data_IF_383336327389
#
_entry.id   IF_383336327389
#
_cell.length_a   1.000
_cell.length_b   1.000
_cell.length_c   1.000
_cell.angle_alpha   90.00
_cell.angle_beta   90.00
_cell.angle_gamma   90.00
#
_symmetry.space_group_name_H-M   'P 1'
#
loop_
_entity.id
_entity.type
_entity.pdbx_description
1 polymer ?
#
# COMPACT_ATOMS: atom_id res chain seq x y z
N UNK A 1 9.03 -18.57 -2.47
CA UNK A 1 8.39 -17.06 -2.89
C UNK A 1 7.67 -16.81 -3.82
N UNK A 2 6.11 -16.97 -3.77
CA UNK A 2 5.55 -16.85 -4.84
C UNK A 2 5.98 -15.91 -6.53
N UNK A 3 7.03 -14.95 -6.62
CA UNK A 3 7.64 -14.66 -7.57
C UNK A 3 9.29 -14.75 -7.81
N UNK A 4 9.76 -16.24 -7.10
CA UNK A 4 11.07 -16.31 -7.28
C UNK A 4 11.76 -16.05 -5.58
N UNK A 5 13.17 -16.08 -6.23
CA UNK A 5 14.01 -16.18 -5.01
C UNK A 5 14.45 -14.32 -4.30
N UNK A 6 13.92 -14.67 -2.95
CA UNK A 6 14.39 -13.24 -2.15
C UNK A 6 15.14 -12.23 -1.84
N UNK A 7 15.93 -11.17 -2.41
CA UNK A 7 16.69 -10.62 -1.96
C UNK A 7 16.44 -9.55 -1.10
N UNK A 8 15.53 -8.59 -0.89
CA UNK A 8 14.83 -8.14 0.25
C UNK A 8 13.50 -7.81 -0.13
N UNK A 9 12.36 -7.52 1.10
CA UNK A 9 11.24 -7.08 1.00
C UNK A 9 11.16 -5.88 2.14
N UNK A 10 9.82 -5.04 1.94
CA UNK A 10 8.92 -4.62 2.90
C UNK A 10 7.54 -4.34 2.90
N UNK A 11 7.31 -4.44 3.72
CA UNK A 11 5.57 -3.53 4.12
C UNK A 11 5.13 -3.23 5.01
N UNK A 12 4.23 -2.78 4.83
CA UNK A 12 3.54 -1.88 5.59
C UNK A 12 1.83 -1.84 5.42
N UNK A 13 1.59 -2.13 6.82
CA UNK A 13 -0.14 -2.17 6.60
C UNK A 13 -0.43 -0.43 6.82
N UNK A 14 -1.80 -0.29 6.17
CA UNK A 14 -2.17 0.87 6.48
C UNK A 14 -4.09 0.78 6.86
N UNK A 15 -4.39 1.61 7.47
CA UNK A 15 -5.90 1.74 7.66
C UNK A 15 -6.14 2.85 7.52
N UNK A 16 -7.40 2.73 6.28
CA UNK A 16 -8.11 3.89 5.62
C UNK A 16 -9.27 4.27 6.51
N UNK A 17 -9.92 5.39 6.47
CA UNK A 17 -10.52 5.75 6.83
C UNK A 17 -12.16 5.44 6.81
N UNK A 18 -11.94 4.05 5.77
CA UNK A 18 -13.00 3.45 5.17
C UNK A 18 -12.97 1.73 4.94
N UNK A 19 -12.23 1.26 5.92
CA UNK A 19 -12.40 -0.37 6.27
C UNK A 19 -11.15 -1.16 6.81
N UNK A 20 -11.18 -1.91 6.19
CA UNK A 20 -9.98 -3.36 6.28
C UNK A 20 -8.67 -2.73 6.12
N UNK A 21 -7.46 -3.61 7.10
CA UNK A 21 -6.10 -3.25 6.57
C UNK A 21 -5.91 -3.69 5.54
N UNK A 22 -5.07 -2.43 4.49
CA UNK A 22 -4.47 -2.64 3.34
C UNK A 22 -3.16 -2.70 3.36
N UNK A 23 -2.64 -3.77 3.01
CA UNK A 23 -1.45 -4.30 2.81
C UNK A 23 -0.20 -4.03 1.62
N UNK A 24 0.65 -2.91 1.69
CA UNK A 24 1.41 -2.31 1.00
C UNK A 24 2.90 -3.19 0.66
N UNK A 25 3.35 -3.90 0.14
CA UNK A 25 4.02 -4.81 0.05
C UNK A 25 5.21 -4.65 -1.08
N UNK A 26 6.11 -4.68 -1.30
CA UNK A 26 7.45 -4.77 -2.08
C UNK A 26 8.84 -5.81 -1.81
N UNK A 27 8.74 -5.98 -3.03
CA UNK A 27 9.60 -7.29 -3.08
C UNK A 27 10.49 -7.71 -4.14
N UNK A 28 12.20 -7.19 -3.63
CA UNK A 28 13.14 -7.22 -4.56
C UNK A 28 13.56 -8.72 -4.87
N UNK A 29 13.46 -8.98 -6.07
CA UNK A 29 14.00 -10.36 -6.45
C UNK A 29 15.19 -10.76 -6.54
N UNK A 30 16.48 -11.54 -6.51
CA UNK A 30 17.50 -11.96 -6.65
C UNK A 30 17.58 -12.06 -8.19
N UNK A 31 17.12 -12.60 -9.04
CA UNK A 31 16.89 -12.73 -10.41
C UNK A 31 15.93 -11.90 -10.86
N UNK A 32 16.17 -10.79 -12.09
CA UNK A 32 15.04 -9.57 -12.25
C UNK A 32 14.25 -10.38 -13.64
N UNK A 33 12.57 -10.38 -13.24
CA UNK A 33 11.67 -10.99 -14.16
C UNK A 33 11.54 -10.16 -15.71
N UNK A 34 11.78 -10.91 -16.67
CA UNK A 34 12.46 -9.93 -17.75
C UNK A 34 11.35 -9.76 -18.42
N UNK A 35 10.91 -8.54 -19.07
CA UNK A 35 9.35 -8.56 -19.96
C UNK A 35 8.34 -9.47 -20.61
N UNK A 36 9.42 -10.73 -21.42
CA UNK A 36 8.76 -11.97 -21.87
C UNK A 36 8.17 -12.68 -20.97
N UNK A 37 8.40 -12.40 -19.66
CA UNK A 37 7.85 -13.18 -18.31
C UNK A 37 7.04 -12.92 -17.68
N UNK A 38 6.69 -11.54 -17.85
CA UNK A 38 5.87 -10.41 -16.90
C UNK A 38 4.29 -11.23 -17.06
N UNK A 39 4.28 -11.63 -18.05
CA UNK A 39 2.28 -11.88 -18.93
C UNK A 39 2.34 -12.83 -18.12
N UNK A 40 3.36 -14.12 -17.88
CA UNK A 40 3.34 -15.40 -16.86
C UNK A 40 2.74 -15.32 -15.60
N UNK A 41 3.35 -13.93 -14.61
CA UNK A 41 3.31 -14.24 -13.34
C UNK A 41 1.75 -12.78 -13.10
N UNK A 42 1.57 -11.85 -14.24
CA UNK A 42 0.95 -10.73 -13.77
C UNK A 42 -0.23 -10.50 -14.61
N UNK A 43 -1.46 -10.66 -14.86
CA UNK A 43 -2.65 -10.19 -15.99
C UNK A 43 -3.07 -9.34 -15.31
N UNK A 44 -3.52 -8.37 -16.22
CA UNK A 44 -4.93 -7.43 -16.34
C UNK A 44 -5.78 -7.52 -17.04
N UNK A 45 -5.98 -9.13 -17.50
CA UNK A 45 -7.14 -9.68 -18.40
C UNK A 45 -8.45 -10.38 -17.81
N UNK A 46 -9.59 -10.62 -17.94
CA UNK A 46 -10.65 -11.15 -17.44
C UNK A 46 -10.33 -12.65 -18.10
N UNK A 47 -10.13 -13.71 -17.28
CA UNK A 47 -9.73 -14.99 -17.24
C UNK A 47 -10.83 -15.87 -18.42
N UNK A 48 -10.48 -16.97 -18.96
CA UNK A 48 -11.58 -17.56 -19.99
C UNK A 48 -12.46 -18.50 -18.77
N UNK A 49 -13.67 -18.46 -18.82
CA UNK A 49 -14.53 -19.03 -17.99
C UNK A 49 -14.34 -20.60 -18.01
N UNK A 50 -14.34 -20.82 -19.32
CA UNK A 50 -14.19 -22.49 -19.54
C UNK A 50 -13.23 -23.17 -18.69
N UNK A 51 -11.75 -22.19 -19.06
CA UNK A 51 -10.64 -23.26 -18.77
C UNK A 51 -10.85 -22.99 -17.42
N UNK A 52 -10.42 -21.46 -16.72
CA UNK A 52 -10.34 -21.49 -14.97
C UNK A 52 -11.45 -20.43 -14.64
N UNK A 53 -13.04 -21.27 -14.67
CA UNK A 53 -13.87 -21.03 -13.71
C UNK A 53 -14.07 -20.32 -12.44
N UNK A 54 -12.89 -20.90 -11.47
CA UNK A 54 -12.16 -20.45 -10.32
C UNK A 54 -11.76 -19.14 -10.29
N UNK A 55 -10.86 -18.70 -11.42
CA UNK A 55 -10.01 -17.33 -11.32
C UNK A 55 -10.91 -16.71 -11.97
N UNK A 56 -11.66 -17.46 -12.95
CA UNK A 56 -12.96 -15.96 -13.21
C UNK A 56 -13.69 -15.48 -12.61
N UNK A 57 -14.44 -16.32 -11.37
CA UNK A 57 -15.46 -15.73 -10.48
C UNK A 57 -14.29 -14.98 -9.49
N UNK A 58 -13.19 -15.29 -9.61
CA UNK A 58 -12.01 -14.42 -8.49
C UNK A 58 -12.11 -13.09 -9.06
N UNK A 59 -11.52 -13.02 -10.40
CA UNK A 59 -11.02 -11.85 -10.93
C UNK A 59 -12.54 -11.11 -11.60
N UNK A 60 -13.54 -11.14 -11.97
CA UNK A 60 -14.65 -10.56 -11.61
C UNK A 60 -15.56 -10.02 -10.49
N UNK A 61 -15.11 -10.75 -9.54
CA UNK A 61 -16.09 -10.51 -8.15
C UNK A 61 -14.83 -9.20 -7.48
N UNK A 62 -13.56 -9.58 -7.86
CA UNK A 62 -12.79 -8.73 -7.01
C UNK A 62 -11.51 -8.08 -7.29
N UNK A 63 -11.43 -7.87 -9.14
CA UNK A 63 -10.70 -7.51 -9.56
C UNK A 63 -10.84 -6.23 -10.77
N UNK A 64 -12.22 -5.82 -10.85
CA UNK A 64 -12.94 -5.40 -11.34
C UNK A 64 -12.52 -3.47 -11.18
N UNK A 65 -12.33 -2.74 -11.29
CA UNK A 65 -12.09 -1.44 -11.35
C UNK A 65 -13.99 -1.21 -10.99
N UNK A 66 -14.16 -0.93 -10.37
CA UNK A 66 -15.91 -0.44 -10.06
C UNK A 66 -16.05 0.66 -11.24
N UNK A 67 -17.85 0.94 -12.07
CA UNK A 67 -17.99 1.67 -12.58
C UNK A 67 -17.62 2.85 -11.82
N UNK A 68 -17.22 3.36 -12.87
CA UNK A 68 -16.80 5.25 -13.00
C UNK A 68 -16.52 5.61 -14.06
N UNK A 69 -16.23 7.09 -13.78
CA UNK A 69 -16.44 8.40 -14.77
C UNK A 69 -17.92 8.22 -15.50
N UNK A 70 -17.80 7.69 -16.96
CA UNK A 70 -19.16 8.12 -17.72
C UNK A 70 -20.38 7.25 -16.95
N UNK A 71 -19.89 5.74 -16.16
CA UNK A 71 -20.97 4.87 -15.60
C UNK A 71 -21.41 5.54 -14.14
N UNK A 72 -20.69 5.99 -13.56
CA UNK A 72 -20.89 6.83 -12.09
C UNK A 72 -19.66 7.69 -11.43
N UNK A 73 -20.39 8.92 -11.89
CA UNK A 73 -19.62 10.23 -11.46
C UNK A 73 -18.84 10.00 -9.60
N UNK A 74 -20.04 9.82 -9.05
CA UNK A 74 -20.05 9.74 -7.70
C UNK A 74 -18.87 8.48 -6.99
N UNK A 75 -18.22 8.31 -7.89
CA UNK A 75 -17.35 6.86 -7.81
C UNK A 75 -16.09 7.66 -6.41
N UNK A 76 -15.62 7.20 -5.43
CA UNK A 76 -14.47 7.80 -4.64
C UNK A 76 -13.90 8.12 -5.29
N UNK A 77 -12.99 7.39 -6.69
CA UNK A 77 -11.97 7.59 -7.36
C UNK A 77 -12.24 8.79 -8.57
N UNK A 78 -13.37 9.36 -8.37
CA UNK A 78 -13.45 10.21 -9.16
C UNK A 78 -13.19 11.63 -8.79
N UNK A 79 -12.27 12.26 -9.27
CA UNK A 79 -12.07 14.12 -9.20
C UNK A 79 -11.99 14.67 -10.46
N UNK A 80 -12.34 15.86 -10.58
CA UNK A 80 -12.51 16.44 -11.77
C UNK A 80 -13.03 16.36 -13.03
N UNK A 81 -13.77 14.97 -12.76
CA UNK A 81 -14.56 14.43 -14.15
C UNK A 81 -14.54 13.30 -14.41
N UNK A 82 -13.04 12.70 -13.77
CA UNK A 82 -11.72 12.14 -14.14
C UNK A 82 -11.96 11.17 -13.12
N UNK A 83 -11.58 9.36 -13.76
CA UNK A 83 -10.78 8.90 -12.62
C UNK A 83 -9.29 8.60 -12.54
N UNK A 84 -9.27 9.14 -11.36
CA UNK A 84 -7.78 9.57 -11.01
C UNK A 84 -6.88 7.95 -11.26
N UNK A 85 -7.35 6.98 -10.80
CA UNK A 85 -6.91 5.59 -11.40
C UNK A 85 -7.20 5.44 -12.62
N UNK A 86 -6.82 6.58 -13.78
CA UNK A 86 -7.09 6.53 -15.28
C UNK A 86 -7.84 5.05 -15.50
N UNK A 87 -8.83 4.48 -15.38
CA UNK A 87 -9.81 3.69 -15.95
C UNK A 87 -10.98 4.87 -17.13
N UNK A 88 -11.55 3.93 -18.19
CA UNK A 88 -11.04 3.01 -18.18
C UNK A 88 -9.39 2.78 -19.33
N UNK A 89 -8.57 1.73 -18.57
CA UNK A 89 -7.03 2.06 -19.53
C UNK A 89 -7.03 1.58 -21.13
N UNK A 90 -6.14 1.81 -21.31
CA UNK A 90 -5.71 1.51 -23.16
C UNK A 90 -5.92 -0.03 -23.14
N UNK A 91 -6.45 -0.89 -24.36
CA UNK A 91 -6.30 -2.00 -24.45
C UNK A 91 -5.13 -1.59 -25.26
N UNK A 92 -4.10 -3.13 -24.94
CA UNK A 92 -3.06 -3.04 -25.69
C UNK A 92 -2.87 -4.81 -26.01
N UNK A 93 -2.27 -4.97 -27.45
CA UNK A 93 -2.02 -6.50 -27.33
C UNK A 93 -0.79 -6.98 -26.52
N UNK A 94 0.23 -6.32 -26.09
CA UNK A 94 1.40 -6.63 -25.52
C UNK A 94 1.59 -5.97 -24.24
N UNK A 95 2.01 -6.79 -23.38
CA UNK A 95 2.86 -5.92 -22.50
C UNK A 95 4.05 -4.71 -22.68
N UNK A 96 4.25 -3.66 -22.51
CA UNK A 96 4.96 -2.48 -22.48
C UNK A 96 5.47 -2.22 -21.32
N UNK A 97 6.82 -2.10 -21.83
CA UNK A 97 7.94 -1.82 -20.09
C UNK A 97 8.60 -0.62 -21.11
N UNK A 98 8.04 0.54 -20.30
CA UNK A 98 9.05 1.76 -20.65
C UNK A 98 10.08 2.50 -19.49
N UNK A 99 10.47 3.46 -19.81
CA UNK A 99 11.28 4.20 -19.11
C UNK A 99 10.63 4.92 -17.67
N UNK A 100 9.47 5.18 -17.53
CA UNK A 100 9.48 6.32 -16.69
C UNK A 100 8.28 5.93 -15.60
N UNK A 101 8.43 4.42 -14.98
CA UNK A 101 6.73 3.91 -14.25
C UNK A 101 6.78 2.65 -14.17
N UNK A 102 5.79 2.44 -14.40
CA UNK A 102 5.09 1.02 -14.39
C UNK A 102 5.15 0.79 -15.66
N UNK A 103 5.14 -0.74 -16.27
CA UNK A 103 4.49 -1.53 -17.59
C UNK A 103 3.19 -1.13 -17.81
N UNK A 104 2.88 -0.74 -18.96
CA UNK A 104 1.22 -0.96 -19.37
C UNK A 104 0.90 -2.80 -19.37
N UNK A 105 0.48 -2.99 -18.85
CA UNK A 105 0.33 -4.74 -18.70
C UNK A 105 -0.72 -4.69 -20.12
N UNK A 106 0.02 -6.25 -21.05
CA UNK A 106 -1.32 -6.34 -22.14
C UNK A 106 -2.63 -6.51 -21.44
N UNK A 107 -3.73 -5.93 -22.56
CA UNK A 107 -5.26 -5.89 -22.33
C UNK A 107 -6.11 -6.19 -23.51
N UNK A 108 -5.70 -7.22 -24.21
CA UNK A 108 -6.41 -7.56 -25.63
C UNK A 108 -7.54 -7.04 -25.33
N UNK A 109 -8.24 -6.11 -26.93
CA UNK A 109 -9.45 -6.37 -27.32
C UNK A 109 -10.50 -7.28 -27.35
N UNK A 110 -11.62 -7.40 -27.48
CA UNK A 110 -12.56 -8.57 -27.55
C UNK A 110 -12.22 -9.09 -29.03
N UNK A 111 -11.94 -8.61 -30.19
CA UNK A 111 -11.49 -8.77 -31.68
C UNK A 111 -10.44 -9.67 -31.39
N UNK A 112 -9.58 -8.98 -30.69
CA UNK A 112 -7.71 -10.01 -30.65
C UNK A 112 -7.99 -11.19 -29.08
N UNK A 113 -9.25 -11.22 -28.61
CA UNK A 113 -9.16 -12.44 -28.21
C UNK A 113 -9.44 -12.31 -26.83
N UNK A 114 -9.35 -11.19 -26.25
CA UNK A 114 -9.64 -10.65 -24.70
C UNK A 114 -11.35 -10.78 -24.65
N UNK A 115 -11.76 -10.43 -23.51
CA UNK A 115 -12.97 -11.37 -22.76
C UNK A 115 -13.67 -9.77 -22.13
N UNK A 116 -15.25 -9.62 -22.18
CA UNK A 116 -15.95 -8.89 -21.66
C UNK A 116 -17.08 -10.05 -20.93
N UNK A 117 -17.54 -9.01 -19.54
CA UNK A 117 -18.34 -9.34 -18.81
C UNK A 117 -19.33 -8.60 -18.80
N UNK A 118 -20.91 -8.63 -18.48
CA UNK A 118 -22.27 -7.89 -17.53
C UNK A 118 -22.23 -7.88 -16.47
N UNK A 119 -21.99 -6.69 -15.56
CA UNK A 119 -21.97 -6.40 -14.56
C UNK A 119 -23.19 -5.70 -13.78
N UNK A 120 -24.58 -6.67 -13.53
CA UNK A 120 -25.27 -5.80 -13.07
C UNK A 120 -25.19 -4.74 -11.50
N UNK A 121 -25.15 -3.49 -11.72
CA UNK A 121 -25.01 -2.23 -10.53
C UNK A 121 -26.51 -1.66 -10.87
N UNK A 122 -26.61 -1.89 -9.30
CA UNK A 122 -28.25 -0.91 -9.32
C UNK A 122 -29.21 -0.84 -10.33
N UNK A 123 -29.57 -2.21 -10.48
CA UNK A 123 -30.50 -3.00 -11.68
C UNK A 123 -29.96 -2.62 -12.70
N UNK A 124 -29.19 -1.38 -13.58
CA UNK A 124 -28.28 -1.49 -15.11
C UNK A 124 -27.13 -2.68 -15.16
N UNK A 125 -27.33 -3.07 -16.36
CA UNK A 125 -26.44 -4.07 -16.92
C UNK A 125 -25.47 -3.50 -17.52
N UNK A 126 -24.18 -3.16 -16.97
CA UNK A 126 -23.09 -2.65 -17.65
C UNK A 126 -22.01 -3.48 -17.97
N UNK A 127 -21.67 -3.77 -19.33
CA UNK A 127 -20.73 -4.42 -20.10
C UNK A 127 -19.17 -3.76 -19.78
N UNK A 128 -18.34 -4.20 -19.47
CA UNK A 128 -17.06 -4.26 -18.99
C UNK A 128 -16.00 -5.23 -19.40
N UNK A 129 -15.30 -4.72 -19.99
CA UNK A 129 -13.75 -5.75 -20.86
C UNK A 129 -12.37 -5.19 -20.09
N UNK A 130 -11.40 -5.97 -20.88
CA UNK A 130 -10.26 -5.86 -19.95
C UNK A 130 -9.58 -4.59 -19.56
N UNK A 131 -10.10 -3.18 -20.51
CA UNK A 131 -10.02 -2.23 -19.82
C UNK A 131 -9.94 -1.70 -18.21
N UNK A 132 -11.24 -2.70 -17.79
CA UNK A 132 -11.48 -2.35 -16.55
C UNK A 132 -10.58 -3.15 -15.29
N UNK A 133 -10.11 -4.30 -15.82
CA UNK A 133 -9.43 -5.08 -15.14
C UNK A 133 -7.78 -4.49 -14.09
N UNK A 134 -8.32 -4.54 -12.74
CA UNK A 134 -6.90 -4.23 -11.55
C UNK A 134 -5.89 -5.56 -12.25
N UNK A 135 -4.44 -4.95 -12.54
CA UNK A 135 -3.71 -6.26 -12.92
C UNK A 135 -3.16 -6.82 -11.49
N UNK A 136 -3.29 -8.19 -11.61
CA UNK A 136 -3.06 -9.45 -10.53
C UNK A 136 -2.04 -10.16 -11.19
N UNK A 137 -2.11 -11.26 -9.51
CA UNK A 137 -1.65 -12.12 -9.90
C UNK A 137 -2.24 -13.81 -9.91
N UNK A 138 -2.74 -14.17 -11.14
CA UNK A 138 -3.91 -15.42 -10.89
C UNK A 138 -3.53 -16.46 -10.07
N UNK A 139 -1.91 -16.77 -9.53
CA UNK A 139 -1.81 -17.75 -8.16
C UNK A 139 -2.23 -16.82 -7.13
N UNK A 140 -2.05 -15.19 -6.35
CA UNK A 140 -2.43 -14.77 -5.53
C UNK A 140 -3.77 -14.71 -5.26
N UNK A 141 -4.42 -14.45 -6.36
CA UNK A 141 -6.14 -14.28 -6.44
C UNK A 141 -6.54 -15.83 -6.33
N UNK A 142 -6.30 -16.71 -6.99
CA UNK A 142 -7.04 -17.66 -6.26
C UNK A 142 -6.97 -18.08 -4.92
N UNK A 143 -5.25 -18.52 -4.10
CA UNK A 143 -5.70 -18.33 -3.31
C UNK A 143 -5.78 -17.50 -2.35
N UNK A 144 -5.89 -16.32 -2.23
CA UNK A 144 -6.65 -15.44 -0.83
C UNK A 144 -8.15 -14.96 -1.78
N UNK A 145 -8.57 -15.22 -2.36
CA UNK A 145 -9.99 -14.49 -3.41
C UNK A 145 -10.37 -13.16 -2.56
N UNK A 146 -9.05 -12.40 -2.62
CA UNK A 146 -9.27 -10.93 -2.31
C UNK A 146 -9.11 -9.91 -4.04
N UNK A 147 -9.02 -8.59 -3.39
CA UNK A 147 -8.66 -7.61 -4.08
C UNK A 147 -7.33 -7.53 -3.40
N UNK A 148 -6.11 -8.04 -5.01
CA UNK A 148 -5.02 -7.96 -4.59
C UNK A 148 -4.35 -7.53 -5.98
N UNK A 149 -3.71 -5.95 -5.75
CA UNK A 149 -3.41 -5.19 -7.17
C UNK A 149 -2.09 -5.47 -7.15
N UNK A 150 -1.16 -6.48 -8.06
CA UNK A 150 -0.10 -6.83 -8.34
C UNK A 150 0.52 -6.03 -9.48
N UNK A 151 1.87 -5.36 -9.61
CA UNK A 151 2.27 -4.33 -10.65
C UNK A 151 3.88 -4.77 -10.51
N UNK A 152 4.17 -4.66 -12.13
CA UNK A 152 5.84 -5.11 -11.93
C UNK A 152 6.58 -3.78 -11.99
N UNK A 153 7.38 -3.79 -10.73
CA UNK A 153 7.98 -2.15 -10.97
C UNK A 153 9.61 -2.33 -11.29
N UNK A 154 10.05 -1.66 -12.73
CA UNK A 154 11.45 -1.63 -12.89
C UNK A 154 12.20 0.02 -12.51
N UNK A 155 10.99 0.83 -11.92
CA UNK A 155 11.40 2.31 -12.08
C UNK A 155 11.71 2.93 -10.43
N UNK A 156 12.66 4.00 -9.76
CA UNK A 156 12.90 4.54 -9.22
C UNK A 156 11.40 5.52 -8.44
N UNK A 157 10.57 5.88 -9.52
CA UNK A 157 9.25 6.18 -9.40
C UNK A 157 8.19 5.16 -7.92
N UNK A 158 8.09 4.14 -8.53
CA UNK A 158 8.02 3.16 -7.72
C UNK A 158 8.18 2.58 -6.43
N UNK A 159 9.34 2.74 -6.38
CA UNK A 159 10.43 3.52 -5.02
C UNK A 159 9.95 4.09 -4.56
N UNK A 160 9.90 5.45 -4.84
CA UNK A 160 9.39 6.67 -4.18
C UNK A 160 8.16 6.36 -3.35
N UNK A 161 7.08 5.52 -4.71
CA UNK A 161 5.60 5.16 -4.08
C UNK A 161 5.34 4.37 -2.64
N UNK A 162 6.26 3.63 -2.83
CA UNK A 162 6.05 2.67 -1.47
C UNK A 162 6.89 3.46 -0.41
N UNK A 163 7.56 4.36 -0.22
CA UNK A 163 8.20 4.94 0.62
C UNK A 163 7.32 6.08 1.15
N UNK A 164 6.68 6.73 -0.07
CA UNK A 164 5.23 7.25 0.79
C UNK A 164 4.55 6.68 1.95
N UNK A 165 4.42 5.27 1.22
CA UNK A 165 3.31 4.24 2.16
C UNK A 165 4.23 4.22 3.58
N UNK A 166 5.12 4.07 3.42
CA UNK A 166 6.15 3.67 4.76
C UNK A 166 6.01 4.56 6.25
N UNK A 167 6.37 5.71 5.29
CA UNK A 167 6.37 7.20 6.23
C UNK A 167 5.25 7.88 5.97
N UNK A 168 4.31 7.23 5.71
CA UNK A 168 2.50 8.31 5.58
C UNK A 168 2.57 8.14 7.33
N UNK A 169 2.35 9.22 7.94
CA UNK A 169 1.90 9.75 9.09
C UNK A 169 0.68 8.93 9.15
N UNK A 170 -0.01 8.71 10.20
CA UNK A 170 -1.54 8.72 10.56
C UNK A 170 -2.50 9.10 9.85
N UNK A 171 -3.75 8.57 9.52
CA UNK A 171 -4.66 9.99 9.78
C UNK A 171 -4.81 10.48 10.46
N UNK A 172 -4.94 11.61 10.49
CA UNK A 172 -5.29 12.58 11.37
C UNK A 172 -6.68 13.33 11.10
N UNK A 173 -7.17 13.74 12.47
CA UNK A 173 -8.65 14.79 12.66
C UNK A 173 -8.88 15.88 13.64
N UNK A 174 -9.28 17.12 12.85
CA UNK A 174 -9.47 18.12 13.65
C UNK A 174 -10.77 18.10 14.43
N UNK A 175 -10.30 18.26 15.88
CA UNK A 175 -12.05 18.61 16.06
C UNK A 175 -12.04 19.55 16.90
N UNK A 176 -12.96 19.87 17.55
CA UNK A 176 -13.09 21.06 18.69
C UNK A 176 -13.59 19.94 20.40
N UNK A 177 -12.46 20.35 21.15
CA UNK A 177 -12.90 20.05 22.53
C UNK A 177 -13.46 21.36 23.84
N UNK A 178 -14.81 21.38 23.27
CA UNK A 178 -15.35 22.71 24.25
C UNK A 178 -16.81 22.55 24.15
N UNK A 179 -17.17 23.63 25.06
CA UNK A 179 -18.92 23.55 24.91
C UNK A 179 -19.32 24.35 24.34
N UNK A 180 -20.27 24.25 23.56
CA UNK A 180 -20.67 25.12 22.35
C UNK A 180 -20.85 26.18 22.70
N UNK A 181 -21.54 26.57 23.41
CA UNK A 181 -22.28 27.97 24.50
C UNK A 181 -21.03 28.51 24.63
N UNK A 182 -19.83 28.01 24.67
CA UNK A 182 -18.68 29.42 25.52
C UNK A 182 -17.89 30.32 24.18
N UNK A 183 -17.34 31.70 24.36
CA UNK A 183 -16.76 32.23 23.88
C UNK A 183 -15.98 31.46 22.52
N UNK A 184 -15.70 32.06 21.39
CA UNK A 184 -15.01 31.27 20.47
C UNK A 184 -13.67 31.20 21.08
N UNK A 185 -13.32 30.45 20.87
CA UNK A 185 -11.27 29.77 21.43
C UNK A 185 -11.09 29.15 20.36
N UNK A 186 -10.00 30.14 19.25
CA UNK A 186 -9.87 28.86 18.55
C UNK A 186 -9.09 27.54 18.73
N UNK A 187 -8.08 27.90 19.63
CA UNK A 187 -7.31 26.88 19.79
C UNK A 187 -7.99 25.67 20.56
N UNK A 188 -9.12 25.81 21.30
CA UNK A 188 -9.77 24.84 22.03
C UNK A 188 -10.62 24.17 20.97
N UNK A 189 -10.80 25.64 19.83
CA UNK A 189 -12.25 24.85 18.51
C UNK A 189 -10.90 23.70 17.43
N UNK A 190 -9.81 24.27 17.26
CA UNK A 190 -9.05 23.24 16.07
C UNK A 190 -8.18 22.71 16.94
N UNK A 191 -8.16 21.34 17.69
CA UNK A 191 -7.53 20.53 17.85
C UNK A 191 -7.03 19.79 16.92
N UNK A 192 -5.82 19.24 16.57
CA UNK A 192 -5.08 17.82 15.90
C UNK A 192 -4.93 16.61 16.46
N UNK A 193 -6.00 15.35 16.62
CA UNK A 193 -5.51 14.49 16.65
C UNK A 193 -5.70 13.08 16.27
N UNK A 194 -5.11 12.13 16.14
CA UNK A 194 -5.33 10.87 15.39
C UNK A 194 -6.16 10.23 15.33
N UNK A 195 -6.37 9.72 14.16
CA UNK A 195 -7.42 9.18 14.28
C UNK A 195 -7.28 7.40 14.28
N UNK A 196 -7.89 6.65 15.36
CA UNK A 196 -7.69 4.80 15.03
C UNK A 196 -8.68 4.53 14.96
N UNK A 197 -9.44 3.41 13.66
CA UNK A 197 -10.18 2.56 13.93
C UNK A 197 -10.61 1.50 14.29
N UNK A 198 -11.30 0.93 14.98
CA UNK A 198 -11.26 0.14 15.59
C UNK A 198 -10.25 -1.50 15.28
N UNK A 199 -10.35 -1.52 13.97
CA UNK A 199 -9.29 -2.81 13.65
C UNK A 199 -7.95 -2.19 13.60
N UNK A 200 -7.75 -1.41 13.95
CA UNK A 200 -6.44 -0.68 14.39
C UNK A 200 -6.23 -0.74 15.35
N UNK A 201 -7.07 -0.27 16.47
CA UNK A 201 -7.17 -0.31 18.03
C UNK A 201 -6.79 -2.22 18.43
N UNK A 202 -7.82 -3.28 17.85
CA UNK A 202 -7.33 -4.43 17.98
C UNK A 202 -5.68 -4.67 17.75
N UNK A 203 -5.74 -4.58 16.49
CA UNK A 203 -4.19 -4.83 15.90
C UNK A 203 -3.04 -3.93 16.85
N UNK A 204 -3.55 -3.05 17.32
CA UNK A 204 -2.25 -2.22 18.44
C UNK A 204 -2.13 -3.02 19.36
N UNK A 205 -3.60 -3.46 20.34
CA UNK A 205 -3.54 -4.21 21.70
C UNK A 205 -3.30 -5.66 21.11
N UNK A 206 -3.23 -6.48 20.38
CA UNK A 206 -2.50 -7.43 20.05
C UNK A 206 -0.95 -7.31 19.78
N UNK A 207 -0.46 -6.39 19.58
CA UNK A 207 1.02 -5.52 19.18
C UNK A 207 1.59 -6.54 17.99
N UNK A 208 0.68 -6.67 17.08
CA UNK A 208 1.03 -6.90 15.53
C UNK A 208 1.85 -5.77 15.00
N UNK A 209 3.13 -6.77 13.97
CA UNK A 209 3.62 -5.46 13.29
C UNK A 209 2.76 -4.60 12.30
N UNK A 210 2.98 -3.33 12.11
CA UNK A 210 2.64 -2.48 11.07
C UNK A 210 3.18 -2.50 9.86
N UNK A 211 4.69 -2.77 10.05
CA UNK A 211 5.34 -2.68 9.17
C UNK A 211 6.92 -3.69 9.49
N UNK A 212 7.30 -4.16 8.70
CA UNK A 212 8.45 -4.91 9.01
C UNK A 212 9.52 -4.79 7.23
N UNK A 213 10.79 -5.24 7.54
CA UNK A 213 11.59 -5.12 6.25
C UNK A 213 13.35 -6.41 6.00
N UNK A 214 13.29 -6.92 5.06
CA UNK A 214 14.50 -7.90 5.79
C UNK A 214 15.42 -7.01 4.37
N UNK A 215 16.73 -6.62 4.50
CA UNK A 215 16.75 -7.07 5.86
C UNK A 215 16.73 -5.55 6.85
N UNK A 216 16.45 -6.16 8.29
CA UNK A 216 16.26 -5.52 9.09
C UNK A 216 17.18 -3.94 9.03
N UNK A 217 16.01 -2.62 8.88
CA UNK A 217 17.11 -1.62 9.07
C UNK A 217 16.09 -0.60 10.30
N UNK A 218 17.15 -0.32 11.53
CA UNK A 218 16.74 0.32 12.64
C UNK A 218 17.04 1.69 12.15
N UNK A 219 16.16 2.80 12.15
CA UNK A 219 16.34 3.84 12.65
C UNK A 219 17.46 4.34 13.81
N UNK A 220 18.69 4.97 13.84
CA UNK A 220 19.00 5.40 14.91
C UNK A 220 18.75 6.92 15.35
N UNK A 221 18.62 6.87 16.35
CA UNK A 221 19.06 8.23 17.19
C UNK A 221 19.80 9.27 17.17
N UNK A 222 19.58 9.52 15.64
CA UNK A 222 21.04 10.84 15.73
C UNK A 222 21.13 11.87 16.65
N UNK A 223 22.12 12.06 17.43
CA UNK A 223 22.30 13.57 18.02
C UNK A 223 23.66 13.86 18.09
N UNK A 224 24.08 15.12 18.81
CA UNK A 224 25.46 15.23 18.75
C UNK A 224 25.61 14.52 20.27
N UNK A 225 26.75 14.76 20.54
CA UNK A 225 26.99 14.48 21.78
C UNK A 225 26.87 15.09 23.20
N UNK A 226 25.95 13.93 24.22
CA UNK A 226 25.12 14.90 25.16
C UNK A 226 23.84 16.09 24.76
N UNK A 227 23.60 15.36 23.63
CA UNK A 227 22.54 16.05 23.09
C UNK A 227 21.30 14.95 22.79
N UNK A 228 21.20 14.00 23.24
CA UNK A 228 19.80 12.82 23.32
C UNK A 228 18.56 13.50 24.07
N UNK A 229 17.71 13.11 23.18
CA UNK A 229 16.04 13.54 23.96
C UNK A 229 16.03 12.50 24.98
N UNK A 230 15.61 12.57 26.31
CA UNK A 230 15.50 11.84 27.44
C UNK A 230 14.02 11.78 27.96
N UNK A 231 13.34 10.93 27.93
CA UNK A 231 12.18 10.63 28.41
C UNK A 231 12.25 11.05 30.36
N UNK A 232 12.20 11.88 31.02
CA UNK A 232 11.92 11.81 32.53
C UNK A 232 10.86 11.79 33.07
N UNK A 233 10.37 11.41 34.45
CA UNK A 233 9.82 11.34 35.67
C UNK A 233 10.32 12.61 36.67
N UNK A 234 9.20 13.03 37.35
CA UNK A 234 9.56 13.63 38.36
C UNK A 234 10.65 13.17 39.50
N UNK A 235 10.62 11.47 39.50
CA UNK A 235 11.27 10.57 40.59
C UNK A 235 12.54 10.91 39.60
N UNK A 236 12.89 10.45 38.37
CA UNK A 236 14.18 9.86 37.73
C UNK A 236 14.70 10.93 37.15
N UNK A 237 14.50 12.58 37.42
CA UNK A 237 15.05 13.23 36.04
C UNK A 237 16.43 14.07 36.60
N UNK A 238 16.97 13.53 38.08
CA UNK A 238 18.11 13.56 38.28
C UNK A 238 19.54 12.65 37.98
N UNK A 239 18.86 11.36 37.85
CA UNK A 239 19.70 10.45 37.75
C UNK A 239 19.62 10.52 36.26
N UNK A 240 18.63 10.86 35.54
CA UNK A 240 18.91 10.46 34.03
C UNK A 240 19.98 11.47 33.65
N UNK A 241 19.89 12.72 33.94
CA UNK A 241 20.79 13.79 34.00
C UNK A 241 22.21 13.33 33.79
N UNK A 242 22.56 12.91 34.93
CA UNK A 242 23.43 12.40 35.59
C UNK A 242 24.36 11.04 34.66
N UNK A 243 23.37 10.44 34.45
CA UNK A 243 23.86 8.91 33.51
C UNK A 243 22.51 8.70 32.77
N UNK A 244 22.67 9.23 31.16
CA UNK A 244 21.45 9.29 30.26
C UNK A 244 21.96 7.87 29.87
N UNK A 245 20.92 7.52 29.30
CA UNK A 245 20.32 5.93 29.05
C UNK A 245 21.15 6.08 27.84
N UNK A 246 21.38 4.77 27.32
CA UNK A 246 22.13 4.11 26.01
C UNK A 246 21.34 4.51 24.75
N UNK A 247 20.88 5.24 23.75
CA UNK A 247 20.59 5.40 22.71
C UNK A 247 20.81 4.55 21.56
N UNK A 248 19.77 4.35 21.03
CA UNK A 248 20.02 3.35 19.40
C UNK A 248 21.95 3.78 19.01
N UNK A 249 21.89 4.58 19.05
CA UNK A 249 23.22 5.39 18.35
C UNK A 249 24.56 4.97 19.33
N UNK A 250 24.54 4.86 20.26
CA UNK A 250 25.30 5.11 21.60
C UNK A 250 25.58 3.43 21.13
N UNK A 251 24.65 2.61 21.28
CA UNK A 251 24.37 1.38 21.36
C UNK A 251 25.37 0.79 20.04
N UNK A 252 25.13 1.33 19.30
CA UNK A 252 25.47 0.73 17.57
C UNK A 252 26.97 0.68 17.92
N UNK A 253 27.24 2.56 18.05
CA UNK A 253 28.79 2.38 18.41
C UNK A 253 29.82 1.49 19.27
N UNK A 254 29.10 1.21 20.62
CA UNK A 254 29.60 0.39 21.10
C UNK A 254 29.62 -0.85 20.56
N UNK A 255 28.34 -1.59 19.61
CA UNK A 255 28.49 -2.53 18.38
C UNK A 255 29.86 -2.73 17.80
N UNK A 256 29.60 -1.65 16.86
CA UNK A 256 31.07 -1.36 16.02
C UNK A 256 32.20 -1.35 17.20
N UNK A 257 32.62 -1.38 18.26
CA UNK A 257 33.62 -2.13 18.80
C UNK A 257 34.26 -3.14 19.17
N UNK A 258 33.02 -3.88 18.84
CA UNK A 258 33.35 -5.81 19.61
C UNK A 258 33.32 -6.18 18.02
N UNK A 259 32.78 -5.82 17.14
CA UNK A 259 32.37 -6.58 15.98
C UNK A 259 33.11 -6.41 14.75
N UNK A 260 33.70 -7.62 13.89
CA UNK A 260 34.40 -6.93 12.36
C UNK A 260 33.34 -7.33 11.41
N UNK A 261 32.10 -7.06 11.58
CA UNK A 261 31.43 -6.50 10.36
C UNK A 261 30.58 -5.63 10.41
N UNK A 262 30.84 -4.60 11.46
CA UNK A 262 30.13 -3.22 11.62
C UNK A 262 30.79 -2.19 10.10
#
# INVERSE_FOLDING_TARGET
MFFGETRCWIYSIEWQKRGLPHAHILVWLINKITPDQIDQIISAEIPDKHIDPNLFDVVTKNMIHGPCGAFNNNSSCMSDGKCTKRYPRKLVSDTITGNDGYPLSRRRSVEDGGKSVVLKVRNIDIEVDNRWIVPYSPLLSKTFKAHINVEYCNSVKSIKYICKYVNKGSDMAVFGVGNVAASLDEINQCQLGRYISSNEAVWRILSFPIHERHPTVIHLAVHLENRQSVYCTADNVRARALVPPATTLTAFYSLCQNDLFC
#
